data_IF_879364725886
#
_entry.id   IF_879364725886
#
_cell.length_a   1.000
_cell.length_b   1.000
_cell.length_c   1.000
_cell.angle_alpha   90.00
_cell.angle_beta   90.00
_cell.angle_gamma   90.00
#
_symmetry.space_group_name_H-M   'P 1'
#
loop_
_entity.id
_entity.type
_entity.pdbx_description
1 polymer ?
#
# COMPACT_ATOMS: atom_id res chain seq x y z
N UNK A 1 -22.98 -19.37 11.91
CA UNK A 1 -21.33 -19.55 10.70
C UNK A 1 -21.95 -19.81 9.46
N UNK A 2 -22.36 -19.61 8.59
CA UNK A 2 -22.55 -19.79 7.09
C UNK A 2 -21.50 -21.17 6.50
N UNK A 3 -22.18 -22.27 6.38
CA UNK A 3 -20.90 -23.15 5.61
C UNK A 3 -20.23 -23.23 4.42
N UNK A 4 -19.12 -23.72 4.11
CA UNK A 4 -18.17 -23.26 2.65
C UNK A 4 -19.32 -23.45 2.26
N UNK A 5 -19.35 -22.88 0.62
CA UNK A 5 -20.24 -22.83 -0.53
C UNK A 5 -19.60 -23.92 -1.27
N UNK A 6 -20.75 -24.90 -2.21
CA UNK A 6 -20.50 -25.85 -3.21
C UNK A 6 -19.91 -25.59 -4.30
N UNK A 7 -18.89 -26.56 -4.64
CA UNK A 7 -18.31 -25.80 -6.12
C UNK A 7 -18.85 -25.08 -7.15
N UNK A 8 -19.83 -25.53 -7.38
CA UNK A 8 -20.98 -24.93 -8.02
C UNK A 8 -21.06 -23.10 -8.01
N UNK A 9 -21.67 -23.20 -6.36
CA UNK A 9 -21.55 -21.34 -6.26
C UNK A 9 -20.48 -20.71 -6.13
N UNK A 10 -19.29 -21.91 -5.89
CA UNK A 10 -17.89 -20.63 -5.94
C UNK A 10 -17.81 -20.26 -7.11
N UNK A 11 -17.80 -21.02 -8.35
CA UNK A 11 -17.67 -21.02 -9.55
C UNK A 11 -18.92 -19.74 -10.38
N UNK A 12 -20.12 -19.86 -9.61
CA UNK A 12 -20.48 -18.56 -10.10
C UNK A 12 -20.14 -17.41 -9.59
N UNK A 13 -19.88 -17.14 -8.06
CA UNK A 13 -18.99 -16.26 -7.71
C UNK A 13 -17.69 -15.77 -7.91
N UNK A 14 -17.22 -16.27 -8.61
CA UNK A 14 -15.88 -16.34 -9.48
C UNK A 14 -15.86 -15.79 -10.75
N UNK A 15 -16.86 -15.93 -11.68
CA UNK A 15 -17.33 -15.46 -12.80
C UNK A 15 -17.76 -14.27 -13.00
N UNK A 16 -18.61 -13.84 -11.61
CA UNK A 16 -18.90 -12.66 -11.48
C UNK A 16 -17.85 -11.33 -10.94
N UNK A 17 -17.02 -11.85 -10.22
CA UNK A 17 -15.58 -11.17 -10.03
C UNK A 17 -14.81 -10.82 -11.00
N UNK A 18 -14.83 -12.18 -11.94
CA UNK A 18 -13.76 -11.89 -13.28
C UNK A 18 -14.56 -10.79 -14.07
N UNK A 19 -16.07 -10.82 -13.93
CA UNK A 19 -16.25 -10.43 -14.86
C UNK A 19 -16.26 -8.47 -14.78
N UNK A 20 -16.64 -8.34 -13.11
CA UNK A 20 -16.64 -7.23 -12.43
C UNK A 20 -14.70 -6.35 -12.92
N UNK A 21 -13.56 -7.41 -12.77
CA UNK A 21 -12.33 -6.62 -12.51
C UNK A 21 -11.99 -6.97 -14.37
N UNK A 22 -12.96 -6.63 -15.30
CA UNK A 22 -12.63 -6.73 -16.71
C UNK A 22 -11.64 -8.05 -17.16
N UNK A 23 -11.77 -9.05 -16.63
CA UNK A 23 -11.60 -10.51 -17.47
C UNK A 23 -10.47 -11.35 -16.44
N UNK A 24 -10.23 -10.91 -15.25
CA UNK A 24 -9.22 -11.84 -14.00
C UNK A 24 -10.10 -11.75 -13.02
N UNK A 25 -9.45 -13.25 -12.20
CA UNK A 25 -9.16 -12.73 -10.28
C UNK A 25 -8.04 -12.91 -9.97
N UNK A 26 -8.02 -12.21 -8.97
CA UNK A 26 -6.76 -11.77 -8.35
C UNK A 26 -6.90 -13.50 -7.16
N UNK A 27 -5.88 -13.87 -6.90
CA UNK A 27 -5.90 -15.34 -5.52
C UNK A 27 -6.85 -15.19 -4.50
N UNK A 28 -6.60 -14.05 -3.98
CA UNK A 28 -7.24 -13.53 -2.47
C UNK A 28 -8.46 -13.45 -2.68
N UNK A 29 -9.02 -12.80 -3.88
CA UNK A 29 -10.80 -12.61 -4.05
C UNK A 29 -11.34 -14.29 -4.31
N UNK A 30 -10.74 -15.19 -4.81
CA UNK A 30 -11.10 -16.67 -4.65
C UNK A 30 -10.81 -17.16 -3.47
N UNK A 31 -9.85 -16.96 -2.85
CA UNK A 31 -9.46 -17.70 -1.41
C UNK A 31 -10.67 -17.08 -0.67
N UNK A 32 -11.35 -15.33 -0.66
CA UNK A 32 -12.33 -14.91 0.28
C UNK A 32 -13.53 -15.93 -0.30
N UNK A 33 -13.71 -16.03 -1.73
CA UNK A 33 -14.85 -15.89 -1.77
C UNK A 33 -14.91 -17.51 -1.69
N UNK A 34 -14.09 -18.43 -1.81
CA UNK A 34 -14.01 -19.96 -1.14
C UNK A 34 -14.61 -20.32 0.02
N UNK A 35 -14.14 -19.30 1.21
CA UNK A 35 -14.05 -19.64 2.56
C UNK A 35 -14.55 -18.41 3.57
N UNK A 36 -14.67 -17.47 3.04
CA UNK A 36 -14.83 -15.75 3.88
C UNK A 36 -15.22 -14.95 3.17
N UNK A 37 -16.70 -14.71 2.79
CA UNK A 37 -17.48 -14.43 2.03
C UNK A 37 -17.87 -13.16 2.66
N UNK A 38 -18.40 -13.35 3.87
CA UNK A 38 -18.37 -11.55 4.63
C UNK A 38 -16.96 -10.87 4.34
N UNK A 39 -15.86 -11.45 4.64
CA UNK A 39 -14.85 -10.69 4.80
C UNK A 39 -14.34 -10.53 2.66
N UNK A 40 -15.18 -10.85 2.05
CA UNK A 40 -15.10 -10.29 0.72
C UNK A 40 -15.68 -9.00 0.51
N UNK A 41 -17.06 -9.09 1.02
CA UNK A 41 -17.84 -8.10 0.98
C UNK A 41 -17.41 -6.83 1.52
N UNK A 42 -16.59 -6.99 2.65
CA UNK A 42 -16.03 -6.12 3.17
C UNK A 42 -14.61 -5.59 2.45
N UNK A 43 -14.36 -6.20 2.52
CA UNK A 43 -12.95 -6.06 1.16
C UNK A 43 -13.65 -4.86 0.34
N UNK A 44 -14.63 -5.30 -0.44
CA UNK A 44 -14.84 -4.85 -1.43
C UNK A 44 -15.15 -3.19 -1.29
N UNK A 45 -16.20 -2.70 -0.12
CA UNK A 45 -16.68 -1.58 0.29
C UNK A 45 -15.35 -1.12 0.52
N UNK A 46 -14.63 -1.66 1.08
CA UNK A 46 -13.14 -1.20 1.95
C UNK A 46 -12.35 -0.46 0.27
N UNK A 47 -11.82 -1.43 -0.47
CA UNK A 47 -11.54 -1.10 -1.55
C UNK A 47 -12.24 0.34 -2.63
N UNK A 48 -13.42 0.01 -2.64
CA UNK A 48 -14.33 1.19 -3.14
C UNK A 48 -13.45 2.70 -1.99
N UNK A 49 -14.44 2.41 -1.12
CA UNK A 49 -13.87 3.73 0.01
C UNK A 49 -12.70 4.29 0.08
N UNK A 50 -11.91 3.51 0.11
CA UNK A 50 -9.56 3.72 0.15
C UNK A 50 -9.64 3.84 -1.12
N UNK A 51 -9.42 3.35 -2.39
CA UNK A 51 -8.80 3.40 -3.73
C UNK A 51 -10.16 4.20 -4.75
N UNK A 52 -11.00 3.85 -4.56
CA UNK A 52 -11.89 4.19 -6.21
C UNK A 52 -12.43 6.01 -5.56
N UNK A 53 -12.62 6.12 -4.29
CA UNK A 53 -13.92 6.98 -4.11
C UNK A 53 -12.44 8.40 -4.04
N UNK A 54 -12.91 9.88 -4.20
CA UNK A 54 -12.30 10.82 -4.59
C UNK A 54 -12.05 11.58 -2.65
N UNK A 55 -11.41 11.37 -1.95
CA UNK A 55 -11.06 11.82 -0.40
C UNK A 55 -10.54 13.50 -0.50
N UNK A 56 -9.69 13.47 0.52
CA UNK A 56 -8.49 14.91 1.33
C UNK A 56 -7.88 14.92 0.13
N UNK A 57 -6.81 14.38 -0.18
CA UNK A 57 -5.97 14.17 -1.49
C UNK A 57 -6.05 14.31 -2.73
N UNK A 58 -5.73 15.52 -3.39
CA UNK A 58 -5.99 15.39 -4.63
C UNK A 58 -5.59 14.30 -5.77
N UNK A 59 -5.94 13.96 -6.72
CA UNK A 59 -5.41 12.52 -7.36
C UNK A 59 -4.00 12.89 -7.57
N UNK A 60 -3.32 13.94 -7.96
CA UNK A 60 -1.67 14.11 -8.13
C UNK A 60 -0.98 13.63 -6.87
N UNK A 61 -1.37 14.47 -5.51
CA UNK A 61 -1.08 14.26 -4.43
C UNK A 61 -1.00 12.85 -4.05
N UNK A 62 -2.16 12.16 -4.34
CA UNK A 62 -2.79 10.31 -4.01
C UNK A 62 -1.46 9.68 -4.59
N UNK A 63 -1.10 9.93 -5.94
CA UNK A 63 0.25 9.24 -6.45
C UNK A 63 1.00 9.37 -5.92
N UNK A 64 1.52 10.83 -5.57
CA UNK A 64 2.83 11.08 -5.02
C UNK A 64 3.32 10.05 -3.41
N UNK A 65 1.47 10.26 -2.87
CA UNK A 65 1.96 9.09 -1.81
C UNK A 65 2.09 7.90 -2.62
N UNK A 66 1.50 7.36 -2.74
CA UNK A 66 1.23 5.74 -3.29
C UNK A 66 2.50 4.99 -4.18
N UNK A 67 3.16 6.40 -4.47
CA UNK A 67 4.76 6.53 -5.44
C UNK A 67 6.08 6.24 -4.06
N UNK A 68 5.82 7.07 -3.09
CA UNK A 68 6.39 6.56 -2.05
C UNK A 68 6.21 5.56 -1.24
N UNK A 69 5.10 5.06 -0.97
CA UNK A 69 4.92 3.95 -0.15
C UNK A 69 5.70 2.86 -1.15
N UNK A 70 5.09 2.54 -2.22
CA UNK A 70 5.16 1.65 -3.09
C UNK A 70 7.25 1.28 -3.33
N UNK A 71 7.48 2.49 -3.52
CA UNK A 71 8.62 2.20 -3.15
C UNK A 71 9.78 1.74 -2.25
N UNK A 72 9.39 2.15 -0.95
CA UNK A 72 9.62 2.21 0.55
C UNK A 72 9.38 0.46 0.76
N UNK A 73 8.32 0.30 0.37
CA UNK A 73 7.61 -1.47 0.48
C UNK A 73 9.03 -2.13 -0.65
N UNK A 74 9.67 -1.26 -1.11
CA UNK A 74 9.59 -2.50 -2.34
C UNK A 74 8.87 -3.36 -3.39
N UNK A 75 7.70 -2.78 -3.33
CA UNK A 75 6.91 -3.57 -3.93
C UNK A 75 6.55 -3.53 -5.57
N UNK A 76 6.46 -4.99 -6.11
CA UNK A 76 6.42 -4.93 -7.46
C UNK A 76 5.33 -4.64 -8.34
N UNK A 77 4.00 -4.74 -6.98
CA UNK A 77 2.88 -4.67 -7.55
C UNK A 77 2.25 -3.24 -7.76
N UNK A 78 1.31 -2.93 -8.04
CA UNK A 78 0.91 -1.61 -8.22
C UNK A 78 1.29 -0.75 -9.56
N UNK A 79 1.93 -1.33 -10.69
CA UNK A 79 2.51 -0.31 -11.48
C UNK A 79 1.39 0.59 -12.26
N UNK A 80 0.35 0.27 -12.68
CA UNK A 80 -0.87 1.47 -12.82
C UNK A 80 -1.24 2.67 -12.05
N UNK A 81 -0.67 2.58 -10.35
CA UNK A 81 -0.03 4.15 -10.15
C UNK A 81 1.02 4.86 -10.74
N UNK A 82 1.71 3.70 -11.47
CA UNK A 82 3.14 4.73 -12.30
C UNK A 82 2.29 5.83 -13.33
N UNK A 83 1.68 4.70 -13.62
CA UNK A 83 0.60 5.20 -14.86
C UNK A 83 -0.36 6.42 -14.63
N UNK A 84 -1.04 6.24 -13.30
CA UNK A 84 -1.56 7.10 -13.28
C UNK A 84 -0.84 8.67 -12.65
N UNK A 85 -0.16 8.62 -12.16
CA UNK A 85 0.72 8.94 -11.41
C UNK A 85 0.94 10.68 -13.29
N UNK A 86 1.41 9.53 -13.78
CA UNK A 86 2.01 10.83 -15.03
C UNK A 86 0.94 11.15 -15.49
N UNK A 87 -0.19 10.17 -15.77
CA UNK A 87 -1.59 10.99 -16.14
C UNK A 87 -2.24 12.56 -15.35
N UNK A 88 -1.85 12.36 -14.07
CA UNK A 88 -2.32 13.39 -13.16
C UNK A 88 -1.09 14.17 -13.15
N UNK A 89 -0.50 14.44 -13.78
CA UNK A 89 0.63 15.52 -14.30
C UNK A 89 1.91 15.31 -14.16
N UNK A 90 2.57 14.07 -13.14
CA UNK A 90 3.76 13.88 -12.31
C UNK A 90 4.98 13.88 -13.28
N UNK A 91 5.64 14.23 -13.07
CA UNK A 91 7.13 14.16 -14.10
C UNK A 91 8.23 13.48 -13.26
N UNK A 92 9.32 13.41 -13.93
CA UNK A 92 10.67 12.50 -13.73
C UNK A 92 11.14 13.20 -12.34
N UNK A 93 11.05 14.42 -12.68
CA UNK A 93 11.78 15.22 -10.99
C UNK A 93 11.21 14.80 -9.74
N UNK A 94 9.89 14.78 -10.08
CA UNK A 94 8.81 14.49 -8.57
C UNK A 94 9.42 13.07 -8.46
N UNK A 95 9.46 12.00 -9.77
CA UNK A 95 9.24 10.81 -9.01
C UNK A 95 10.59 10.61 -8.28
N UNK A 96 12.01 11.16 -9.00
CA UNK A 96 13.34 10.96 -8.19
C UNK A 96 13.44 11.66 -7.04
N UNK A 97 12.84 12.86 -6.66
CA UNK A 97 12.40 13.37 -5.05
C UNK A 97 11.25 12.42 -4.28
N UNK A 98 10.51 11.43 -5.07
CA UNK A 98 9.90 10.38 -3.82
C UNK A 98 10.79 9.54 -3.57
N UNK A 99 11.69 8.95 -4.47
CA UNK A 99 12.51 7.63 -4.09
C UNK A 99 13.50 8.05 -3.52
N UNK A 100 14.13 9.28 -3.57
CA UNK A 100 15.11 9.89 -2.49
C UNK A 100 14.38 9.75 -1.00
N UNK A 101 13.46 10.19 -1.25
CA UNK A 101 12.56 10.17 0.01
C UNK A 101 12.20 8.93 0.81
N UNK A 102 11.47 7.98 -0.20
CA UNK A 102 11.79 6.68 0.22
C UNK A 102 12.83 5.87 0.75
N UNK A 103 14.38 6.27 0.10
CA UNK A 103 15.36 5.75 0.58
C UNK A 103 15.39 6.38 2.19
N UNK A 104 15.82 8.15 2.06
CA UNK A 104 15.77 8.58 3.57
C UNK A 104 14.91 8.29 4.54
N UNK A 105 13.95 7.73 4.09
CA UNK A 105 12.71 6.92 5.11
C UNK A 105 13.69 5.85 5.85
N UNK A 106 14.22 4.70 5.18
CA UNK A 106 15.23 3.58 5.88
C UNK A 106 16.04 4.33 6.98
N UNK A 107 16.39 5.38 7.19
CA UNK A 107 17.05 6.12 8.17
C UNK A 107 16.48 7.03 9.16
N UNK A 108 15.59 6.41 9.31
CA UNK A 108 14.57 7.13 10.55
C UNK A 108 14.72 5.77 11.67
N UNK A 109 15.24 4.47 11.64
CA UNK A 109 14.83 3.66 13.02
C UNK A 109 16.37 4.08 13.39
N UNK A 110 17.51 4.54 12.57
CA UNK A 110 19.13 4.96 13.12
C UNK A 110 18.57 6.71 13.90
N UNK A 111 18.15 7.24 13.33
CA UNK A 111 17.68 8.70 14.07
C UNK A 111 16.91 8.39 15.00
N UNK A 112 15.97 7.25 15.34
CA UNK A 112 15.37 7.00 16.56
C UNK A 112 16.18 6.33 17.98
N UNK A 113 16.96 5.78 17.16
CA UNK A 113 18.53 4.96 18.14
C UNK A 113 19.10 6.40 18.71
N UNK A 114 19.55 7.23 17.67
CA UNK A 114 20.61 8.42 18.42
C UNK A 114 19.84 9.87 18.93
N UNK A 115 18.02 9.75 18.60
CA UNK A 115 17.31 10.65 19.66
C UNK A 115 17.26 9.67 20.78
N UNK A 116 17.22 8.65 21.12
CA UNK A 116 17.08 7.87 22.57
C UNK A 116 17.82 8.00 23.03
N UNK A 117 19.29 7.44 22.53
CA UNK A 117 20.40 7.45 23.08
C UNK A 117 21.75 8.70 23.40
N UNK A 118 21.39 9.38 22.31
CA UNK A 118 22.59 10.45 22.31
C UNK A 118 22.57 11.71 22.02
N UNK A 119 20.82 12.30 22.39
CA UNK A 119 21.10 13.48 22.31
C UNK A 119 20.88 14.04 23.67
N UNK A 120 20.88 13.15 24.54
CA UNK A 120 21.56 14.10 26.03
C UNK A 120 23.18 14.67 25.40
N UNK A 121 23.87 13.74 24.88
CA UNK A 121 25.23 13.98 24.75
C UNK A 121 25.60 14.86 23.71
N UNK A 122 24.14 15.42 22.58
CA UNK A 122 24.44 16.67 21.51
C UNK A 122 23.44 17.34 21.94
N UNK A 123 23.55 18.51 23.03
CA UNK A 123 22.22 19.26 23.28
C UNK A 123 22.05 20.37 22.17
N UNK A 124 23.09 20.60 21.54
CA UNK A 124 22.75 21.45 20.40
C UNK A 124 22.29 21.31 19.04
N UNK A 125 21.77 19.76 19.02
CA UNK A 125 21.23 19.08 17.55
C UNK A 125 19.91 18.75 18.57
N UNK A 126 19.23 19.33 17.45
CA UNK A 126 17.83 18.71 17.38
C UNK A 126 17.81 17.56 15.84
N UNK A 127 17.84 16.35 16.49
CA UNK A 127 17.44 15.35 15.75
C UNK A 127 16.52 15.09 14.93
N UNK A 128 15.23 15.16 15.78
CA UNK A 128 13.70 15.03 14.87
C UNK A 128 13.91 16.22 13.48
N UNK A 129 14.04 17.86 14.35
CA UNK A 129 14.26 18.43 13.27
C UNK A 129 15.34 18.50 11.36
N UNK A 130 16.40 17.53 12.36
CA UNK A 130 17.54 17.31 11.35
C UNK A 130 16.96 16.56 10.80
N UNK A 131 16.28 15.33 10.69
CA UNK A 131 15.59 14.37 9.92
C UNK A 131 14.87 14.90 9.19
N UNK A 132 14.00 15.86 9.40
CA UNK A 132 13.14 16.90 8.82
C UNK A 132 13.50 17.19 7.81
N UNK A 133 14.55 18.42 7.96
CA UNK A 133 15.64 19.09 7.48
C UNK A 133 16.29 18.40 6.17
N UNK A 134 17.06 17.40 6.47
CA UNK A 134 17.32 16.25 5.61
C UNK A 134 16.41 15.78 4.49
N UNK A 135 15.42 15.49 4.71
CA UNK A 135 14.36 15.00 3.94
C UNK A 135 13.88 16.57 2.89
N UNK A 136 13.87 17.36 3.51
CA UNK A 136 13.55 18.72 2.74
C UNK A 136 14.71 18.80 1.81
N UNK A 137 15.54 18.74 1.90
CA UNK A 137 16.97 19.17 1.13
C UNK A 137 16.92 18.03 0.07
N UNK A 138 16.71 17.31 0.30
CA UNK A 138 16.01 15.87 -1.23
C UNK A 138 15.05 16.47 -1.91
N UNK A 139 13.96 16.92 -1.87
CA UNK A 139 13.33 17.28 -2.39
C UNK A 139 13.50 18.67 -3.46
N UNK A 140 13.65 19.92 -2.98
CA UNK A 140 14.68 20.90 -3.35
C UNK A 140 13.23 21.45 -3.96
N UNK A 141 13.14 21.83 -5.34
CA UNK A 141 11.96 22.62 -5.53
C UNK A 141 11.05 21.59 -6.40
N UNK A 142 11.44 20.17 -6.46
CA UNK A 142 10.83 19.69 -7.37
C UNK A 142 9.45 18.85 -6.83
N UNK A 143 9.25 19.40 -5.11
CA UNK A 143 8.02 18.34 -4.29
C UNK A 143 7.80 19.77 -3.93
N UNK A 144 6.36 20.37 -3.25
CA UNK A 144 5.95 20.98 -2.23
C UNK A 144 6.04 19.84 -1.02
N UNK A 145 6.92 21.18 -0.33
CA UNK A 145 6.66 20.39 1.56
C UNK A 145 6.13 20.12 1.83
N UNK A 146 4.15 20.36 2.16
CA UNK A 146 3.63 19.42 2.41
C UNK A 146 3.01 18.33 2.21
N UNK A 147 2.98 17.76 0.36
CA UNK A 147 3.13 16.91 0.23
C UNK A 147 4.34 15.72 0.49
N UNK A 148 5.81 16.23 0.28
CA UNK A 148 6.78 15.46 0.48
C UNK A 148 6.51 14.81 2.48
N UNK A 149 5.92 15.70 3.41
CA UNK A 149 5.43 15.17 4.18
C UNK A 149 4.28 13.91 4.45
N UNK A 150 3.24 14.77 3.51
CA UNK A 150 2.19 14.09 3.39
C UNK A 150 2.96 11.92 3.26
N UNK A 151 3.97 11.98 2.00
CA UNK A 151 4.44 10.84 1.40
C UNK A 151 5.46 10.18 2.29
N UNK A 152 6.30 10.97 3.02
CA UNK A 152 6.88 10.26 4.38
C UNK A 152 5.65 9.70 5.85
N UNK A 153 4.77 10.66 5.68
CA UNK A 153 3.53 9.96 6.86
C UNK A 153 3.29 8.52 6.69
N UNK A 154 2.72 8.52 4.93
CA UNK A 154 2.61 7.37 4.54
C UNK A 154 3.57 5.64 4.54
N UNK A 155 4.85 6.33 4.24
CA UNK A 155 6.03 4.89 4.19
C UNK A 155 6.15 4.88 5.63
N UNK A 156 6.30 5.80 6.47
CA UNK A 156 6.62 5.54 7.89
C UNK A 156 5.35 4.44 8.91
N UNK A 157 3.56 4.78 8.63
CA UNK A 157 3.02 4.05 8.59
C UNK A 157 3.28 2.84 7.80
N UNK A 158 3.49 2.76 6.72
CA UNK A 158 3.92 1.56 5.96
C UNK A 158 5.22 0.31 6.81
N UNK A 159 6.16 1.44 7.39
CA UNK A 159 7.01 0.69 7.81
C UNK A 159 8.00 0.40 8.94
N UNK A 160 5.87 0.86 10.02
CA UNK A 160 5.80 0.73 11.58
C UNK A 160 7.59 1.66 12.08
N UNK A 161 7.06 2.83 12.03
CA UNK A 161 8.46 3.80 11.78
C UNK A 161 7.77 4.66 12.75
N UNK A 162 7.18 4.17 14.13
CA UNK A 162 6.88 5.25 15.20
C UNK A 162 7.04 6.51 15.46
N UNK A 163 8.99 6.33 15.62
CA UNK A 163 9.41 7.90 15.71
C UNK A 163 9.61 8.55 14.40
N UNK A 164 9.77 7.94 13.16
CA UNK A 164 9.80 8.78 12.02
C UNK A 164 8.26 9.14 11.95
N UNK A 165 7.44 8.57 12.18
CA UNK A 165 5.76 9.18 12.06
C UNK A 165 5.27 10.51 12.55
N UNK A 166 5.88 10.18 13.96
CA UNK A 166 5.53 11.36 14.54
C UNK A 166 6.29 12.48 14.00
N UNK A 167 7.77 12.52 13.35
CA UNK A 167 8.52 13.83 13.37
C UNK A 167 7.93 14.19 12.02
N UNK A 168 7.25 13.39 11.21
CA UNK A 168 7.06 13.93 9.91
C UNK A 168 5.15 14.71 10.89
N UNK A 169 4.66 14.18 11.24
CA UNK A 169 3.28 14.17 11.28
C UNK A 169 3.12 15.92 12.24
N UNK A 170 4.32 16.04 13.24
CA UNK A 170 4.60 17.21 13.65
C UNK A 170 5.01 18.03 12.83
N UNK A 171 5.83 17.74 11.63
CA UNK A 171 6.45 18.87 10.49
C UNK A 171 5.17 19.08 10.25
N UNK A 172 4.17 18.06 9.42
CA UNK A 172 2.96 18.68 8.61
C UNK A 172 2.16 19.44 9.81
N UNK A 173 2.21 19.53 10.58
CA UNK A 173 1.41 20.62 11.81
C UNK A 173 1.71 21.20 11.66
N UNK A 174 2.91 21.38 12.06
CA UNK A 174 4.06 23.05 11.48
C UNK A 174 3.49 23.91 10.10
N UNK A 175 3.26 23.01 9.04
CA UNK A 175 3.04 23.53 7.52
C UNK A 175 1.76 23.47 7.52
N UNK A 176 0.33 23.35 8.22
CA UNK A 176 -0.92 23.70 8.27
C UNK A 176 -1.11 22.69 7.46
N UNK A 177 -1.07 21.19 7.53
CA UNK A 177 -1.23 20.02 6.68
C UNK A 177 -2.87 19.67 7.37
N UNK A 178 -3.87 20.11 6.26
CA UNK A 178 -5.06 19.14 6.80
C UNK A 178 -5.15 17.65 7.75
N UNK A 179 -5.65 17.66 9.03
CA UNK A 179 -5.45 16.41 9.49
C UNK A 179 -6.61 14.83 8.49
N UNK A 180 -7.20 15.39 7.88
CA UNK A 180 -7.84 14.73 6.47
C UNK A 180 -7.04 14.25 5.91
N UNK A 181 -6.14 14.91 5.16
CA UNK A 181 -4.64 14.51 4.44
C UNK A 181 -4.42 13.60 4.98
N UNK A 182 -3.39 13.86 6.25
CA UNK A 182 -2.53 13.08 6.91
C UNK A 182 -3.21 11.96 7.10
N UNK A 183 -4.79 11.35 7.44
CA UNK A 183 -5.68 10.48 7.64
C UNK A 183 -5.39 9.60 6.06
N UNK A 184 -6.27 9.96 5.36
CA UNK A 184 -5.59 9.06 4.26
C UNK A 184 -4.22 8.92 3.61
N UNK A 185 -3.20 9.90 3.77
CA UNK A 185 -2.11 9.45 3.48
C UNK A 185 -1.32 8.01 4.38
N UNK A 186 -1.71 8.00 5.53
CA UNK A 186 -1.45 6.66 6.33
C UNK A 186 -2.26 5.53 6.02
N UNK A 187 -3.68 5.86 5.07
CA UNK A 187 -4.59 4.86 5.25
C UNK A 187 -4.18 4.05 4.01
N UNK A 188 -3.38 4.04 3.28
CA UNK A 188 -3.04 3.48 1.59
C UNK A 188 -1.80 2.60 2.15
N UNK A 189 -1.32 2.52 3.51
CA UNK A 189 -0.52 1.72 4.04
C UNK A 189 -1.35 0.39 3.90
N UNK A 190 -2.41 0.23 4.39
CA UNK A 190 -3.36 -1.17 4.38
C UNK A 190 -2.76 -1.65 2.94
N UNK A 191 -2.81 -1.38 1.91
CA UNK A 191 -2.51 -2.08 0.74
C UNK A 191 -1.32 -3.28 0.71
N UNK A 192 -0.33 -2.41 0.81
CA UNK A 192 1.21 -2.78 0.72
C UNK A 192 1.44 -3.35 1.83
N UNK A 193 0.52 -3.85 3.24
CA UNK A 193 1.42 -4.25 4.18
C UNK A 193 0.53 -5.28 4.77
N UNK A 194 -0.90 -4.77 4.47
CA UNK A 194 -2.77 -6.09 4.06
C UNK A 194 -2.83 -6.56 3.27
N UNK A 195 -2.95 -5.95 2.13
CA UNK A 195 -3.70 -6.90 0.59
C UNK A 195 -2.71 -7.21 0.09
N UNK A 196 -1.65 -6.67 -0.35
CA UNK A 196 -0.31 -7.80 -0.91
C UNK A 196 0.16 -8.67 -0.45
N UNK A 197 0.35 -8.55 0.75
CA UNK A 197 1.12 -9.86 1.63
C UNK A 197 0.07 -11.07 1.29
N UNK A 198 -1.54 -10.56 1.61
CA UNK A 198 -2.62 -11.41 1.50
C UNK A 198 -3.09 -12.21 0.03
N UNK A 199 -2.99 -10.96 -1.27
CA UNK A 199 -2.42 -11.65 -2.46
C UNK A 199 -1.26 -12.76 -2.66
N UNK A 200 -0.13 -12.33 -2.38
CA UNK A 200 1.10 -13.57 -2.38
C UNK A 200 0.95 -14.66 -1.58
N UNK A 201 0.27 -14.55 -0.34
CA UNK A 201 0.23 -15.69 0.30
C UNK A 201 -0.91 -16.72 -0.26
N UNK A 202 -1.95 -16.11 -0.96
CA UNK A 202 -2.96 -16.93 -1.73
C UNK A 202 -2.83 -17.48 -2.74
N UNK A 203 -1.32 -16.71 -3.56
CA UNK A 203 -1.02 -17.14 -4.73
C UNK A 203 -0.30 -18.63 -5.01
N UNK A 204 0.36 -18.35 -3.11
CA UNK A 204 1.11 -19.23 -2.85
C UNK A 204 0.31 -20.77 -2.71
N UNK A 205 -1.00 -20.35 -2.33
CA UNK A 205 -1.77 -21.34 -1.73
C UNK A 205 -2.64 -22.21 -3.20
N UNK A 206 -2.82 -20.97 -3.93
CA UNK A 206 -3.50 -21.52 -5.52
C UNK A 206 -2.20 -22.37 -6.08
N UNK A 207 -0.94 -22.08 -6.24
CA UNK A 207 -0.16 -22.58 -7.03
C UNK A 207 0.48 -24.19 -6.13
N UNK A 208 0.12 -24.09 -5.13
CA UNK A 208 0.13 -25.46 -3.87
C UNK A 208 -0.60 -26.42 -4.68
N UNK A 209 -1.95 -26.10 -4.83
CA UNK A 209 -2.96 -26.82 -5.24
C UNK A 209 -3.00 -27.28 -6.34
N UNK A 210 -2.62 -26.43 -8.05
CA UNK A 210 -2.56 -26.38 -9.09
C UNK A 210 -1.54 -27.10 -9.45
N UNK A 211 -0.41 -27.71 -8.35
CA UNK A 211 0.69 -28.45 -8.54
C UNK A 211 0.23 -29.81 -8.07
N UNK A 212 -0.43 -30.20 -7.19
CA UNK A 212 -0.87 -31.42 -6.76
C UNK A 212 -0.32 -31.89 -5.28
N UNK A 213 0.38 -30.74 -4.84
CA UNK A 213 1.09 -31.16 -3.28
C UNK A 213 0.56 -31.12 -2.20
N UNK A 214 -1.03 -30.71 -2.73
CA UNK A 214 -2.11 -30.85 -1.24
C UNK A 214 -3.69 -31.02 -1.76
N UNK A 215 -4.39 -31.80 -1.23
CA UNK A 215 -5.57 -31.81 -1.52
C UNK A 215 -6.47 -31.46 -1.04
N UNK A 216 -7.09 -30.45 -2.17
CA UNK A 216 -8.14 -29.45 -2.02
C UNK A 216 -9.17 -30.05 -1.79
N UNK A 217 -10.34 -29.55 -0.47
CA UNK A 217 -11.53 -29.47 -0.65
C UNK A 217 -12.45 -29.35 -2.18
N UNK A 218 -13.61 -29.95 -2.30
CA UNK A 218 -14.18 -29.13 -3.27
C UNK A 218 -14.25 -27.65 -3.95
N UNK A 219 -14.48 -27.37 -2.88
CA UNK A 219 -14.75 -25.30 -3.37
C UNK A 219 -12.93 -25.40 -3.87
N UNK A 220 -12.08 -25.50 -2.48
CA UNK A 220 -11.05 -25.00 -2.97
C UNK A 220 -10.31 -25.57 -4.62
N UNK A 221 -10.71 -26.64 -4.84
CA UNK A 221 -10.52 -26.86 -6.05
C UNK A 221 -11.29 -26.66 -7.41
N UNK A 222 -12.53 -26.23 -7.09
CA UNK A 222 -13.08 -25.74 -8.21
C UNK A 222 -12.29 -23.98 -8.04
N UNK A 223 -12.04 -23.51 -7.26
CA UNK A 223 -11.37 -22.28 -7.36
C UNK A 223 -9.66 -22.48 -8.26
N UNK A 224 -9.05 -23.45 -7.44
CA UNK A 224 -7.83 -23.88 -8.54
C UNK A 224 -7.96 -24.18 -10.00
N UNK A 225 -9.30 -24.56 -10.70
CA UNK A 225 -9.29 -24.94 -12.10
C UNK A 225 -9.70 -23.97 -12.47
N UNK A 226 -10.63 -22.66 -12.22
CA UNK A 226 -11.28 -21.41 -12.53
C UNK A 226 -10.07 -20.67 -13.26
N UNK A 227 -10.36 -20.63 -14.82
CA UNK A 227 -9.69 -20.02 -15.55
C UNK A 227 -9.24 -18.51 -15.05
N UNK A 228 -7.75 -17.71 -15.68
CA UNK A 228 -7.83 -16.04 -15.57
C UNK A 228 -7.32 -15.53 -14.42
N UNK A 229 -6.91 -16.65 -13.84
CA UNK A 229 -5.90 -16.42 -12.09
C UNK A 229 -4.72 -15.98 -12.24
N UNK A 230 -4.20 -15.33 -11.38
CA UNK A 230 -2.56 -14.97 -11.07
C UNK A 230 -2.75 -13.26 -10.65
N UNK A 231 -1.72 -13.45 -9.77
CA UNK A 231 -1.39 -11.79 -9.83
C UNK A 231 -0.49 -11.13 -10.58
N UNK A 232 -0.46 -11.33 -11.63
CA UNK A 232 -0.14 -11.16 -12.29
C UNK A 232 -0.57 -11.81 -13.93
N UNK A 233 -1.82 -11.21 -14.43
CA UNK A 233 -2.34 -11.68 -15.70
C UNK A 233 -1.80 -10.58 -16.69
N UNK A 234 -0.67 -11.16 -17.70
CA UNK A 234 -0.41 -10.26 -18.71
C UNK A 234 -1.69 -9.67 -19.80
N UNK A 235 -2.29 -8.56 -19.63
CA UNK A 235 -3.05 -8.17 -20.60
C UNK A 235 -1.80 -8.54 -22.13
#
# INVERSE_FOLDING_TARGET
MTGAPSAEQLRARLAEIREARGGYVLPHHGAMAAALPGLHAAYEAMYQALTLDDHHLSPHAKEVVWLAILAACEEPVGTHHLQKFRTTGGTDAEAAAVFRLAAWAGGARRYATLAGAWQQHLPGLDLARDYVDGARALIGDALPEPLARLALIGVHAAGDQAWGLAAEIEAAYALGVPEPEIAEAMSLAIWPRGVNPFVRATETWLRLIQAGRVSPSPAFRAWAEFPGQGAFVPR
#
